data_IF_980112594005
#
_entry.id   IF_980112594005
#
_cell.length_a   1.000
_cell.length_b   1.000
_cell.length_c   1.000
_cell.angle_alpha   90.00
_cell.angle_beta   90.00
_cell.angle_gamma   90.00
#
_symmetry.space_group_name_H-M   'P 1'
#
loop_
_entity.id
_entity.type
_entity.pdbx_description
1 polymer ?
#
# COMPACT_ATOMS: atom_id res chain seq x y z
N UNK A 1 -2.01 -16.34 -5.29
CA UNK A 1 -2.27 -15.79 -4.80
C UNK A 1 -2.30 -14.92 -3.59
N UNK A 2 -2.20 -13.86 -2.34
CA UNK A 2 -2.02 -14.08 -1.15
C UNK A 2 -2.56 -12.28 -0.63
N UNK A 3 -3.30 -12.01 -0.18
CA UNK A 3 -3.57 -10.69 0.23
C UNK A 3 -3.65 -10.56 1.90
N UNK A 4 -3.20 -8.86 2.02
CA UNK A 4 -3.26 -8.74 3.37
C UNK A 4 -3.69 -7.24 4.33
N UNK A 5 -4.79 -7.02 4.62
CA UNK A 5 -5.85 -6.42 4.87
C UNK A 5 -5.03 -5.75 6.20
N UNK A 6 -4.79 -4.57 6.56
CA UNK A 6 -4.37 -4.01 7.58
C UNK A 6 -5.71 -3.68 8.58
N UNK A 7 -5.07 -3.60 9.91
CA UNK A 7 -6.60 -2.98 10.69
C UNK A 7 -5.09 -1.67 11.28
N UNK A 8 -5.82 -0.52 11.51
CA UNK A 8 -5.28 0.42 12.34
C UNK A 8 -4.29 0.18 13.49
N UNK A 9 -4.37 -1.20 14.01
CA UNK A 9 -3.80 -1.79 15.38
C UNK A 9 -2.41 -2.32 14.71
N UNK A 10 -1.35 -2.47 16.00
CA UNK A 10 -0.34 -3.12 15.43
C UNK A 10 1.26 -2.49 15.36
N UNK A 11 1.07 -0.94 15.44
CA UNK A 11 1.90 0.05 14.90
C UNK A 11 2.41 1.28 15.98
N UNK A 12 3.48 1.91 15.66
CA UNK A 12 4.14 2.75 16.49
C UNK A 12 3.67 4.35 16.51
N UNK A 13 2.87 4.66 15.83
CA UNK A 13 1.99 5.80 15.63
C UNK A 13 1.68 6.13 17.30
N UNK A 14 1.17 7.45 17.44
CA UNK A 14 0.54 8.25 18.78
C UNK A 14 -0.91 8.58 18.00
N UNK A 15 -1.88 9.14 19.20
CA UNK A 15 -2.89 10.05 18.18
C UNK A 15 -1.96 11.27 17.95
N UNK A 16 -3.06 11.54 16.54
CA UNK A 16 -4.24 11.08 16.74
C UNK A 16 -4.58 9.66 15.50
N UNK A 17 -3.33 9.20 15.31
CA UNK A 17 -2.25 7.98 13.81
C UNK A 17 -2.50 6.62 14.75
N UNK A 18 -3.13 7.07 16.14
CA UNK A 18 -2.91 5.38 16.46
C UNK A 18 -3.56 4.35 16.12
N UNK A 19 -2.88 3.09 15.51
CA UNK A 19 -1.09 3.14 15.77
C UNK A 19 -1.23 2.71 14.53
N UNK A 20 -1.35 1.71 13.14
CA UNK A 20 -0.21 1.32 12.36
C UNK A 20 -0.80 2.54 11.19
N UNK A 21 -0.52 3.54 11.27
CA UNK A 21 -0.32 4.74 10.08
C UNK A 21 0.67 4.41 9.25
N UNK A 22 0.32 3.89 7.54
CA UNK A 22 1.11 3.94 6.54
C UNK A 22 1.16 5.22 5.69
N UNK A 23 0.29 5.88 5.89
CA UNK A 23 0.01 7.36 4.94
C UNK A 23 0.80 8.38 5.51
N UNK A 24 2.05 8.65 4.14
CA UNK A 24 3.05 9.59 4.63
C UNK A 24 2.57 11.19 4.54
N UNK A 25 1.49 11.57 3.99
CA UNK A 25 0.66 12.61 3.54
C UNK A 25 -0.35 13.29 5.02
N UNK A 26 -0.50 12.62 5.82
CA UNK A 26 -1.59 13.15 6.83
C UNK A 26 -0.89 13.95 7.65
N UNK A 27 -0.33 14.02 7.92
CA UNK A 27 0.77 14.84 8.96
C UNK A 27 1.46 14.05 10.58
N UNK A 28 1.65 13.10 10.01
CA UNK A 28 2.44 12.03 11.00
C UNK A 28 3.55 11.98 11.04
N UNK A 29 4.10 11.18 12.40
CA UNK A 29 5.73 11.65 12.25
C UNK A 29 6.10 10.69 11.21
N UNK A 30 7.33 10.99 9.80
CA UNK A 30 7.45 10.29 9.28
C UNK A 30 8.49 8.98 9.41
N UNK A 31 8.91 9.05 10.73
CA UNK A 31 9.75 8.32 11.49
C UNK A 31 8.78 6.49 11.92
N UNK A 32 7.72 7.28 12.29
CA UNK A 32 6.59 6.62 12.77
C UNK A 32 5.79 5.60 11.58
N UNK A 33 5.51 6.92 10.54
CA UNK A 33 5.22 5.76 9.24
C UNK A 33 6.17 4.99 8.70
N UNK A 34 7.40 5.32 8.22
CA UNK A 34 8.21 4.55 8.18
C UNK A 34 8.64 2.94 9.07
N UNK A 35 8.43 3.06 10.43
CA UNK A 35 8.66 2.07 10.71
C UNK A 35 7.17 0.75 10.57
N UNK A 36 5.73 1.84 10.84
CA UNK A 36 4.96 1.19 10.36
C UNK A 36 4.86 0.13 9.25
N UNK A 37 5.50 1.18 7.76
CA UNK A 37 5.58 0.48 6.68
C UNK A 37 6.92 -1.01 6.29
N UNK A 38 7.89 -0.55 7.24
CA UNK A 38 8.88 -1.60 7.57
C UNK A 38 7.79 -2.88 8.74
N UNK A 39 6.79 -2.53 9.81
CA UNK A 39 5.71 -3.56 10.03
C UNK A 39 5.12 -4.50 9.14
N UNK A 40 4.64 -3.74 7.91
CA UNK A 40 3.32 -4.14 7.00
C UNK A 40 4.76 -5.18 6.05
N UNK A 41 5.97 -4.52 5.89
CA UNK A 41 6.50 -5.10 4.66
C UNK A 41 7.17 -6.30 5.40
N UNK A 42 6.85 -6.91 6.64
CA UNK A 42 7.64 -8.38 7.29
C UNK A 42 6.49 -9.21 6.97
N UNK A 43 5.59 -8.83 6.82
CA UNK A 43 4.20 -9.54 6.61
C UNK A 43 3.83 -9.78 5.28
N UNK A 44 4.74 -9.07 3.79
CA UNK A 44 5.02 -9.61 2.97
C UNK A 44 6.05 -10.17 2.15
N UNK A 45 5.80 -10.96 1.14
CA UNK A 45 7.36 -11.21 0.73
C UNK A 45 7.92 -10.49 -0.13
N UNK A 46 7.22 -9.42 -0.87
CA UNK A 46 7.79 -8.51 -2.06
C UNK A 46 7.75 -6.65 -1.82
N UNK A 47 8.32 -6.02 -1.86
CA UNK A 47 7.87 -4.79 -2.02
C UNK A 47 6.45 -3.97 -1.95
N UNK A 48 5.77 -3.47 -1.13
CA UNK A 48 4.65 -3.00 -1.11
C UNK A 48 4.71 -1.36 -2.43
N UNK A 49 4.14 -1.22 -3.18
CA UNK A 49 3.81 0.04 -4.37
C UNK A 49 3.05 1.05 -3.36
N UNK A 50 3.86 1.53 -2.48
CA UNK A 50 2.74 2.86 -2.19
C UNK A 50 2.75 4.26 -2.71
N UNK A 51 1.74 4.46 -3.92
CA UNK A 51 0.93 5.41 -4.01
C UNK A 51 1.27 6.88 -3.54
N UNK A 52 1.20 8.05 -4.63
CA UNK A 52 0.85 9.93 -3.87
C UNK A 52 -0.87 9.42 -4.46
N UNK A 53 -1.80 8.99 -3.98
CA UNK A 53 -3.10 8.61 -4.28
C UNK A 53 -3.97 10.42 -4.04
N UNK A 54 -4.04 10.67 -5.56
CA UNK A 54 -4.93 12.14 -5.29
C UNK A 54 -6.37 12.03 -5.84
N UNK A 55 -7.05 10.87 -6.13
CA UNK A 55 -8.32 10.45 -6.43
C UNK A 55 -8.52 10.45 -7.71
N UNK A 56 -7.58 10.14 -8.22
CA UNK A 56 -7.33 9.85 -10.28
C UNK A 56 -7.99 8.72 -10.98
N UNK A 57 -8.36 8.61 -11.76
CA UNK A 57 -8.46 6.73 -12.39
C UNK A 57 -6.61 6.89 -13.12
N UNK A 58 -5.78 6.77 -12.42
CA UNK A 58 -4.20 6.68 -13.23
C UNK A 58 -4.06 5.27 -12.52
N UNK A 59 -3.60 4.28 -12.81
CA UNK A 59 -3.01 3.24 -12.93
C UNK A 59 -1.82 2.96 -13.35
N UNK A 60 -1.05 2.14 -12.86
CA UNK A 60 0.49 2.13 -13.06
C UNK A 60 0.95 0.55 -12.86
N UNK A 61 1.70 0.08 -13.28
CA UNK A 61 2.82 -1.23 -12.82
C UNK A 61 3.88 -1.00 -11.53
N UNK A 62 3.08 -1.93 -10.43
CA UNK A 62 3.44 -2.03 -9.14
C UNK A 62 5.01 -2.19 -9.37
N UNK A 63 5.61 -2.77 -10.24
CA UNK A 63 6.58 -3.19 -10.31
C UNK A 63 7.62 -1.52 -10.78
N UNK A 64 7.27 -0.73 -11.22
CA UNK A 64 7.48 1.10 -11.46
C UNK A 64 7.64 1.61 -10.44
N UNK A 65 7.14 1.44 -9.17
CA UNK A 65 6.43 1.86 -7.78
C UNK A 65 7.93 2.23 -6.90
N UNK A 66 8.67 0.76 -6.49
CA UNK A 66 9.31 0.48 -5.59
C UNK A 66 10.76 2.09 -5.39
N UNK A 67 11.01 2.58 -4.43
CA UNK A 67 12.00 3.57 -4.85
C UNK A 67 11.40 4.99 -4.81
N UNK A 68 10.25 4.96 -5.20
CA UNK A 68 9.48 5.87 -5.38
C UNK A 68 8.25 6.07 -4.81
N UNK A 69 7.37 7.22 -5.30
CA UNK A 69 6.19 7.62 -4.47
C UNK A 69 5.15 8.08 -6.11
N UNK A 70 4.58 7.72 -7.10
CA UNK A 70 4.11 8.49 -7.99
C UNK A 70 2.71 8.25 -7.68
N UNK A 71 1.97 9.59 -8.52
CA UNK A 71 0.87 10.28 -8.56
C UNK A 71 -0.13 8.76 -9.26
N UNK A 72 -0.85 8.16 -8.47
CA UNK A 72 -1.93 7.19 -9.27
C UNK A 72 -2.68 6.59 -7.85
N UNK A 73 -3.75 6.28 -8.42
CA UNK A 73 -4.65 5.64 -7.66
C UNK A 73 -4.95 4.55 -7.55
N UNK A 74 -4.18 3.56 -8.26
CA UNK A 74 -4.27 1.59 -8.15
C UNK A 74 -3.15 1.49 -9.17
N UNK A 75 -2.71 0.24 -8.78
CA UNK A 75 -1.43 -0.05 -9.58
C UNK A 75 -1.95 -1.61 -9.79
N UNK A 76 -1.56 -2.49 -10.94
CA UNK A 76 -1.45 -3.78 -11.14
C UNK A 76 -0.13 -4.55 -11.38
N UNK A 77 0.04 -5.73 -11.48
CA UNK A 77 1.30 -6.16 -11.16
C UNK A 77 1.63 -8.16 -12.11
N UNK A 78 2.02 -8.18 -12.65
CA UNK A 78 2.18 -9.57 -13.48
C UNK A 78 3.67 -10.15 -13.33
N UNK A 79 4.76 -9.30 -12.21
CA UNK A 79 5.62 -10.38 -12.29
C UNK A 79 6.30 -11.06 -11.02
N UNK A 80 5.23 -10.51 -9.84
CA UNK A 80 5.34 -11.24 -8.77
C UNK A 80 6.32 -10.46 -7.82
N UNK A 81 7.07 -9.26 -8.34
CA UNK A 81 8.04 -8.56 -7.72
C UNK A 81 8.01 -7.36 -6.73
N UNK A 82 6.49 -7.21 -6.64
CA UNK A 82 5.78 -6.13 -6.01
C UNK A 82 4.61 -6.15 -5.83
N UNK A 83 4.12 -5.76 -4.52
CA UNK A 83 2.85 -6.22 -4.22
C UNK A 83 1.83 -4.69 -4.15
N UNK A 84 0.90 -4.75 -4.89
CA UNK A 84 0.23 -3.83 -4.65
C UNK A 84 -0.34 -3.35 -3.92
N UNK A 85 -0.43 -1.52 -4.03
CA UNK A 85 -1.13 -1.74 -2.22
C UNK A 85 -1.74 -0.05 -2.43
N UNK A 86 -3.08 -0.05 -1.62
CA UNK A 86 -4.06 0.91 -1.84
C UNK A 86 -4.00 1.56 -0.59
N UNK A 87 -3.74 2.55 -0.01
CA UNK A 87 -4.17 3.14 1.54
C UNK A 87 -6.01 3.63 1.66
N UNK A 88 -6.23 3.39 2.76
CA UNK A 88 -8.03 3.96 2.21
C UNK A 88 -8.33 4.54 4.18
N UNK A 89 -9.17 5.01 4.45
CA UNK A 89 -9.55 5.61 5.56
C UNK A 89 -11.13 6.15 5.36
N UNK A 90 -12.16 5.21 4.54
CA UNK A 90 -13.25 5.89 4.38
C UNK A 90 -13.54 5.54 2.72
N UNK A 91 -12.57 5.64 2.06
CA UNK A 91 -12.70 5.32 0.68
C UNK A 91 -12.75 3.20 0.29
N UNK A 92 -13.37 3.57 -0.43
CA UNK A 92 -13.23 1.60 -0.82
C UNK A 92 -11.84 1.07 -1.26
N UNK A 93 -11.50 0.36 -0.14
CA UNK A 93 -10.16 -0.63 -1.23
C UNK A 93 -11.28 -1.50 -2.29
N UNK A 94 -10.13 -2.15 -3.12
CA UNK A 94 -10.86 -2.93 -4.20
C UNK A 94 -9.28 -3.73 -4.37
N UNK A 95 -9.43 -5.25 -4.08
CA UNK A 95 -8.25 -5.74 -4.79
C UNK A 95 -8.74 -6.85 -6.01
N UNK A 96 -8.20 -7.51 -6.65
CA UNK A 96 -8.05 -7.75 -8.24
C UNK A 96 -7.21 -8.75 -8.57
N UNK A 97 -7.64 -10.05 -9.07
CA UNK A 97 -7.22 -11.02 -9.90
C UNK A 97 -7.94 -11.47 -10.81
N UNK A 98 -7.08 -12.37 -11.67
CA UNK A 98 -7.77 -13.53 -13.01
C UNK A 98 -7.60 -14.28 -11.80
N UNK A 99 -8.67 -15.60 -12.76
CA UNK A 99 -8.56 -16.70 -12.04
C UNK A 99 -7.64 -17.58 -12.35
N UNK A 100 -6.82 -17.43 -13.09
CA UNK A 100 -5.60 -17.97 -13.30
C UNK A 100 -4.52 -17.65 -12.38
N UNK A 101 -4.24 -16.20 -11.75
CA UNK A 101 -3.36 -16.09 -10.83
C UNK A 101 -2.28 -15.62 -11.27
N UNK A 102 -2.43 -14.95 -12.61
CA UNK A 102 -1.02 -14.39 -13.54
C UNK A 102 -1.43 -12.74 -13.45
N UNK A 103 -2.02 -12.17 -12.80
CA UNK A 103 -2.50 -10.73 -12.74
C UNK A 103 -2.82 -10.51 -11.32
N UNK A 104 -2.59 -9.53 -10.86
CA UNK A 104 -3.22 -8.50 -9.48
C UNK A 104 -3.44 -7.01 -9.52
N UNK A 105 -4.07 -6.72 -9.26
CA UNK A 105 -4.23 -5.48 -8.86
C UNK A 105 -4.66 -4.92 -7.46
N UNK A 106 -4.68 -3.29 -6.95
CA UNK A 106 -5.36 -2.98 -5.97
C UNK A 106 -5.17 -1.30 -6.08
#
# INVERSE_FOLDING_TARGET
MKTLVSTRNGGVSQAPYSSLNVGSHVGDRPENVARNREIVQAAVPVPPAYLNQTHSSIVLPAADVPGSTPEADASFDRTGTAACAVMTADCLPVLLCDRAGTVVAA
#
